data_IF_458562014333
#
_entry.id   IF_458562014333
#
_cell.length_a   1.000
_cell.length_b   1.000
_cell.length_c   1.000
_cell.angle_alpha   90.00
_cell.angle_beta   90.00
_cell.angle_gamma   90.00
#
_symmetry.space_group_name_H-M   'P 1'
#
loop_
_entity.id
_entity.type
_entity.pdbx_description
1 polymer ?
#
# COMPACT_ATOMS: atom_id res chain seq x y z
N UNK A 1 3.71 -2.70 -14.15
CA UNK A 1 3.36 -3.27 -13.08
C UNK A 1 4.07 -2.65 -11.64
N UNK A 2 5.36 -3.50 -11.65
CA UNK A 2 5.81 -3.32 -10.39
C UNK A 2 6.64 -1.96 -10.06
N UNK A 3 6.72 -0.92 -11.00
CA UNK A 3 6.95 0.52 -10.62
C UNK A 3 6.24 0.76 -9.91
N UNK A 4 4.75 0.87 -10.71
CA UNK A 4 3.38 1.95 -10.27
C UNK A 4 3.12 1.06 -8.52
N UNK A 5 3.12 -0.48 -8.52
CA UNK A 5 3.15 -0.81 -6.84
C UNK A 5 4.27 -0.14 -5.79
N UNK A 6 5.48 -0.21 -6.30
CA UNK A 6 6.45 0.24 -5.54
C UNK A 6 6.23 1.90 -5.61
N UNK A 7 6.10 2.92 -6.34
CA UNK A 7 5.37 4.28 -6.49
C UNK A 7 4.18 4.31 -5.29
N UNK A 8 3.09 3.46 -5.79
CA UNK A 8 1.79 3.89 -4.30
C UNK A 8 2.82 3.54 -2.82
N UNK A 9 3.29 2.19 -2.93
CA UNK A 9 4.27 2.03 -1.29
C UNK A 9 4.79 3.11 -0.84
N UNK A 10 5.65 4.18 -1.49
CA UNK A 10 6.47 5.19 -1.09
C UNK A 10 5.77 6.66 -0.65
N UNK A 11 4.35 6.34 -2.01
CA UNK A 11 3.58 7.75 -1.37
C UNK A 11 2.25 7.41 -0.11
N UNK A 12 2.62 6.18 -0.13
CA UNK A 12 1.33 5.60 1.09
C UNK A 12 2.29 5.78 2.46
N UNK A 13 3.30 5.58 2.51
CA UNK A 13 4.94 5.74 3.57
C UNK A 13 4.44 7.32 4.09
N UNK A 14 4.86 8.10 2.71
CA UNK A 14 5.60 10.00 3.26
C UNK A 14 3.66 10.17 3.39
N UNK A 15 2.61 9.92 3.01
CA UNK A 15 0.61 10.34 3.68
C UNK A 15 0.94 9.90 4.80
N UNK A 16 1.72 8.79 5.54
CA UNK A 16 1.75 8.44 6.67
C UNK A 16 2.89 9.03 7.41
N UNK A 17 3.74 9.63 7.16
CA UNK A 17 4.59 10.66 7.94
C UNK A 17 3.80 11.92 8.56
N UNK A 18 2.51 12.18 7.59
CA UNK A 18 2.01 13.59 7.57
C UNK A 18 0.93 13.09 8.55
N UNK A 19 0.93 11.93 9.00
CA UNK A 19 -0.74 11.66 9.80
C UNK A 19 -0.93 12.39 11.34
N UNK A 20 -1.77 13.10 11.04
CA UNK A 20 -2.19 13.84 12.65
C UNK A 20 -3.11 13.22 13.92
N UNK A 21 -4.00 12.28 13.54
CA UNK A 21 -4.88 11.45 14.40
C UNK A 21 -4.64 10.20 14.61
N UNK A 22 -3.90 9.68 13.56
CA UNK A 22 -3.78 7.77 14.17
C UNK A 22 -2.68 7.55 14.25
N UNK A 23 -2.62 6.44 15.15
CA UNK A 23 -0.81 5.77 15.37
C UNK A 23 -0.25 5.77 13.89
N UNK A 24 1.13 6.29 13.95
CA UNK A 24 2.16 6.27 12.50
C UNK A 24 2.33 5.39 12.51
N UNK A 25 3.28 4.44 13.21
CA UNK A 25 3.61 3.30 13.64
C UNK A 25 2.44 2.15 13.44
N UNK A 26 1.26 2.05 13.83
CA UNK A 26 0.39 1.14 13.62
C UNK A 26 -0.05 0.94 11.77
N UNK A 27 -0.13 2.38 11.58
CA UNK A 27 -0.28 2.86 10.03
C UNK A 27 0.65 1.77 8.66
N UNK A 28 1.63 2.30 9.33
CA UNK A 28 3.26 1.65 8.87
C UNK A 28 3.34 -0.09 8.93
N UNK A 29 2.98 -0.77 9.78
CA UNK A 29 2.96 -1.34 9.94
C UNK A 29 1.73 -2.32 9.50
N UNK A 30 0.99 -1.57 9.48
CA UNK A 30 -0.21 -2.36 8.40
C UNK A 30 -0.10 -2.47 6.72
N UNK A 31 0.19 -1.52 6.35
CA UNK A 31 0.66 -0.97 5.38
C UNK A 31 1.79 -2.01 4.76
N UNK A 32 2.59 -1.91 5.43
CA UNK A 32 3.84 -3.27 5.19
C UNK A 32 2.95 -4.76 5.46
N UNK A 33 2.46 -5.16 6.56
CA UNK A 33 1.76 -6.30 6.22
C UNK A 33 0.59 -6.66 5.18
N UNK A 34 -0.32 -5.49 4.55
CA UNK A 34 -1.22 -5.76 3.55
C UNK A 34 -0.15 -5.67 1.93
N UNK A 35 1.07 -5.31 1.97
CA UNK A 35 1.67 -5.13 0.87
C UNK A 35 2.82 -6.86 0.49
N UNK A 36 3.30 -7.25 2.08
CA UNK A 36 3.54 -8.57 2.30
C UNK A 36 2.31 -9.38 1.79
N UNK A 37 1.61 -9.57 2.54
CA UNK A 37 0.73 -10.73 2.70
C UNK A 37 0.25 -11.08 0.75
N UNK A 38 0.01 -9.28 0.03
CA UNK A 38 -0.59 -9.32 -1.88
C UNK A 38 0.89 -9.38 -2.12
N UNK A 39 2.05 -9.67 -1.84
CA UNK A 39 2.92 -10.16 -2.73
C UNK A 39 2.93 -11.14 -3.59
N UNK A 40 2.37 -12.19 -3.14
CA UNK A 40 2.14 -13.28 -4.48
C UNK A 40 0.65 -13.13 -4.76
N UNK A 41 0.21 -12.28 -4.94
CA UNK A 41 -1.06 -11.91 -6.11
C UNK A 41 -0.66 -11.64 -7.29
N UNK A 42 -0.64 -12.93 -7.99
CA UNK A 42 -0.44 -12.99 -9.32
C UNK A 42 -1.66 -12.86 -10.04
N UNK A 43 -2.77 -12.90 -9.58
CA UNK A 43 -3.85 -12.22 -10.30
C UNK A 43 -4.38 -10.91 -10.86
N UNK A 44 -4.21 -10.54 -11.74
CA UNK A 44 -3.80 -9.41 -12.80
C UNK A 44 -5.53 -8.74 -12.64
N UNK A 45 -6.45 -9.49 -12.37
CA UNK A 45 -8.18 -8.59 -11.49
C UNK A 45 -8.15 -8.17 -10.26
N UNK A 46 -6.87 -8.95 -9.48
CA UNK A 46 -7.33 -8.81 -8.18
C UNK A 46 -6.35 -7.37 -7.84
N UNK A 47 -4.99 -7.42 -8.60
CA UNK A 47 -4.23 -6.23 -8.85
C UNK A 47 -5.07 -5.43 -8.94
N UNK A 48 -5.85 -4.92 -10.26
CA UNK A 48 -6.65 -4.20 -10.80
C UNK A 48 -7.56 -3.84 -9.62
N UNK A 49 -8.13 -4.01 -8.79
CA UNK A 49 -8.88 -4.22 -7.46
C UNK A 49 -8.36 -3.39 -6.60
N UNK A 50 -7.36 -4.00 -5.93
CA UNK A 50 -6.44 -3.13 -4.88
C UNK A 50 -6.02 -1.90 -5.90
N UNK A 51 -5.87 -1.38 -6.88
CA UNK A 51 -4.96 -0.25 -7.40
C UNK A 51 -6.11 0.69 -8.35
N UNK A 52 -7.15 0.39 -8.45
CA UNK A 52 -8.07 1.29 -8.96
C UNK A 52 -9.03 2.43 -8.41
N UNK A 53 -8.50 2.75 -7.76
CA UNK A 53 -9.04 4.38 -7.50
C UNK A 53 -10.25 4.94 -8.43
N UNK A 54 -11.24 5.12 -8.36
CA UNK A 54 -12.13 5.77 -9.16
C UNK A 54 -12.29 7.05 -8.78
#
# INVERSE_FOLDING_TARGET
MRQKVLKLYKDLLRYGENLKYTDKEYFQQRIRKSFKQNRHLISETEINFHLQVK
#
